data_IF_820874499638
#
_entry.id   IF_820874499638
#
_cell.length_a   1.000
_cell.length_b   1.000
_cell.length_c   1.000
_cell.angle_alpha   90.00
_cell.angle_beta   90.00
_cell.angle_gamma   90.00
#
_symmetry.space_group_name_H-M   'P 1'
#
loop_
_entity.id
_entity.type
_entity.pdbx_description
1 polymer ?
#
# COMPACT_ATOMS: atom_id res chain seq x y z
N UNK A 1 -13.46 -12.75 -2.26
CA UNK A 1 -12.47 -12.03 -3.12
C UNK A 1 -12.39 -12.90 -4.30
N UNK A 2 -12.55 -12.33 -5.75
CA UNK A 2 -12.32 -12.55 -6.60
C UNK A 2 -11.81 -13.73 -7.40
N UNK A 3 -12.03 -14.43 -7.81
CA UNK A 3 -10.92 -15.57 -8.50
C UNK A 3 -9.92 -14.70 -9.16
N UNK A 4 -10.58 -13.80 -10.02
CA UNK A 4 -9.41 -13.14 -11.16
C UNK A 4 -8.03 -12.39 -10.46
N UNK A 5 -8.59 -11.74 -9.35
CA UNK A 5 -8.37 -10.44 -8.41
C UNK A 5 -7.41 -11.19 -8.45
N UNK A 6 -7.11 -12.78 -7.52
CA UNK A 6 -6.37 -13.33 -7.33
C UNK A 6 -5.25 -13.70 -8.31
N UNK A 7 -5.60 -13.99 -9.86
CA UNK A 7 -5.01 -14.45 -10.57
C UNK A 7 -4.00 -13.09 -11.23
N UNK A 8 -4.61 -12.06 -11.03
CA UNK A 8 -3.57 -11.33 -10.76
C UNK A 8 -2.53 -10.81 -10.30
N UNK A 9 -2.99 -10.84 -8.73
CA UNK A 9 -1.94 -10.53 -8.28
C UNK A 9 -0.90 -12.16 -7.93
N UNK A 10 -0.98 -13.20 -8.32
CA UNK A 10 -0.14 -14.22 -8.32
C UNK A 10 0.75 -13.90 -9.95
N UNK A 11 -0.21 -13.68 -10.47
CA UNK A 11 1.03 -12.63 -11.70
C UNK A 11 2.20 -11.96 -11.11
N UNK A 12 1.43 -10.99 -10.88
CA UNK A 12 2.55 -9.82 -10.44
C UNK A 12 3.37 -9.88 -9.31
N UNK A 13 3.01 -11.07 -8.36
CA UNK A 13 3.90 -10.97 -7.49
C UNK A 13 5.07 -12.57 -8.41
N UNK A 14 4.45 -13.36 -9.08
CA UNK A 14 5.75 -13.73 -9.91
C UNK A 14 6.62 -13.08 -10.57
N UNK A 15 6.06 -11.95 -11.69
CA UNK A 15 6.80 -11.11 -12.08
C UNK A 15 8.06 -10.44 -11.08
N UNK A 16 7.70 -10.43 -9.75
CA UNK A 16 8.83 -9.77 -8.99
C UNK A 16 9.19 -11.21 -8.38
N UNK A 17 9.07 -12.40 -8.54
CA UNK A 17 9.86 -13.20 -7.70
C UNK A 17 10.98 -14.05 -9.07
N UNK A 18 10.56 -13.29 -10.30
CA UNK A 18 11.02 -13.72 -11.51
C UNK A 18 12.32 -12.38 -11.67
N UNK A 19 12.36 -11.55 -10.95
CA UNK A 19 13.23 -10.41 -11.35
C UNK A 19 14.76 -11.03 -10.13
N UNK A 20 15.64 -10.52 -11.23
CA UNK A 20 16.75 -10.90 -11.12
C UNK A 20 18.11 -9.99 -11.26
N UNK A 21 17.20 -8.74 -12.08
CA UNK A 21 18.36 -7.71 -12.53
C UNK A 21 19.45 -7.17 -11.36
N UNK A 22 20.60 -7.56 -12.04
CA UNK A 22 21.67 -6.97 -10.71
C UNK A 22 22.69 -5.77 -11.40
N UNK A 23 22.18 -5.15 -12.87
CA UNK A 23 22.48 -4.23 -14.05
C UNK A 23 22.70 -2.86 -13.47
N UNK A 24 21.92 -2.47 -12.65
CA UNK A 24 21.41 -1.40 -11.87
C UNK A 24 21.94 -1.06 -10.96
N UNK A 25 23.34 -1.14 -10.09
CA UNK A 25 23.35 -0.86 -8.85
C UNK A 25 23.14 0.39 -8.21
N UNK A 26 23.36 1.25 -9.30
CA UNK A 26 22.87 2.62 -8.16
C UNK A 26 21.47 3.05 -7.90
N UNK A 27 20.35 2.33 -8.49
CA UNK A 27 19.24 1.68 -8.27
C UNK A 27 18.65 0.97 -7.24
N UNK A 28 19.63 -0.29 -7.28
CA UNK A 28 19.14 -0.81 -6.07
C UNK A 28 20.02 -0.11 -4.80
N UNK A 29 20.92 0.39 -4.60
CA UNK A 29 21.22 0.62 -3.47
C UNK A 29 19.77 2.47 -3.08
N UNK A 30 19.65 2.58 -4.04
CA UNK A 30 18.39 4.09 -3.63
C UNK A 30 17.32 3.05 -2.90
N UNK A 31 16.50 1.94 -3.51
CA UNK A 31 15.82 1.08 -3.40
C UNK A 31 16.56 0.39 -1.43
N UNK A 32 17.50 0.08 -1.50
CA UNK A 32 18.12 -0.28 -0.34
C UNK A 32 17.76 0.50 0.51
N UNK A 33 18.42 1.74 0.27
CA UNK A 33 18.39 2.98 1.31
C UNK A 33 16.51 3.46 1.74
N UNK A 34 15.86 3.59 0.74
CA UNK A 34 14.92 4.24 1.15
C UNK A 34 13.96 3.00 1.84
N UNK A 35 14.09 1.54 1.41
CA UNK A 35 13.76 0.64 2.37
C UNK A 35 13.77 -0.40 3.17
N UNK A 36 15.68 0.51 3.72
CA UNK A 36 16.32 0.05 5.03
C UNK A 36 16.62 -1.59 4.72
N UNK A 37 16.90 -1.76 3.62
CA UNK A 37 17.23 -3.42 3.57
C UNK A 37 19.10 -3.12 3.20
N UNK A 38 19.30 -4.53 3.74
CA UNK A 38 20.85 -4.79 3.67
C UNK A 38 21.01 -4.89 2.17
N UNK A 39 20.02 -5.84 1.52
CA UNK A 39 19.82 -6.39 0.22
C UNK A 39 18.59 -6.17 -0.20
N UNK A 40 18.86 -5.70 -1.99
CA UNK A 40 17.62 -5.81 -2.68
C UNK A 40 17.55 -6.77 -4.00
N UNK A 41 16.56 -7.86 -3.52
CA UNK A 41 16.26 -8.50 -4.40
C UNK A 41 15.03 -9.02 -4.41
N UNK A 42 14.40 -9.61 -5.46
CA UNK A 42 13.12 -10.40 -5.58
C UNK A 42 12.19 -10.96 -3.69
N UNK A 43 13.22 -11.61 -2.63
CA UNK A 43 12.48 -12.20 -1.62
C UNK A 43 12.84 -11.32 -0.57
N UNK A 44 13.78 -10.21 -0.99
CA UNK A 44 13.53 -9.21 0.19
C UNK A 44 12.43 -8.35 0.27
N UNK A 45 12.64 -8.05 -0.84
CA UNK A 45 11.21 -7.10 -1.82
C UNK A 45 10.03 -7.89 -1.24
N UNK A 46 9.81 -8.98 -1.25
CA UNK A 46 8.52 -9.88 -1.40
C UNK A 46 8.10 -9.76 0.15
N UNK A 47 9.39 -10.21 1.15
CA UNK A 47 9.29 -10.01 2.66
C UNK A 47 8.52 -8.71 2.82
N UNK A 48 9.69 -7.79 2.53
CA UNK A 48 8.96 -6.41 3.12
C UNK A 48 7.80 -5.94 2.55
N UNK A 49 7.04 -6.64 1.65
CA UNK A 49 5.79 -6.14 1.31
C UNK A 49 4.86 -6.96 2.25
N UNK A 50 5.19 -8.49 2.41
CA UNK A 50 4.42 -8.86 3.27
C UNK A 50 4.54 -8.88 4.68
N UNK A 51 5.23 -8.19 5.52
CA UNK A 51 5.73 -7.64 6.15
C UNK A 51 4.71 -6.42 6.62
N UNK A 52 4.01 -5.86 6.11
CA UNK A 52 3.03 -4.68 5.93
C UNK A 52 2.00 -4.50 5.04
N UNK A 53 1.53 -6.06 4.57
CA UNK A 53 0.35 -6.00 3.98
C UNK A 53 0.06 -7.29 4.16
N UNK A 54 -1.03 -7.53 5.00
CA UNK A 54 -1.13 -9.00 5.68
C UNK A 54 -2.76 -9.68 5.16
N UNK A 55 -3.40 -8.13 4.71
CA UNK A 55 -4.90 -8.90 4.02
C UNK A 55 -5.17 -7.99 2.87
N UNK A 56 -5.69 -8.36 2.00
CA UNK A 56 -6.28 -7.72 0.57
C UNK A 56 -7.97 -8.09 0.69
N UNK A 57 -8.69 -7.51 0.21
CA UNK A 57 -9.68 -7.41 -0.30
C UNK A 57 -10.13 -6.48 -1.42
N UNK A 58 -11.51 -6.51 -2.34
CA UNK A 58 -11.61 -5.89 -3.20
C UNK A 58 -13.17 -4.97 -2.96
N UNK A 59 -12.66 -3.33 -3.48
CA UNK A 59 -13.53 -2.59 -3.38
C UNK A 59 -15.30 -3.95 -4.11
N UNK A 60 -16.11 -4.06 -3.39
CA UNK A 60 -17.10 -4.65 -4.13
C UNK A 60 -18.19 -4.32 -3.31
N UNK A 61 -18.32 -3.43 -2.98
CA UNK A 61 -19.30 -2.30 -2.54
C UNK A 61 -19.79 -3.06 -1.22
N UNK A 62 -19.20 -3.96 -0.43
CA UNK A 62 -19.35 -4.24 0.55
C UNK A 62 -19.19 -3.22 2.11
N UNK A 63 -19.60 -2.95 3.16
CA UNK A 63 -18.83 -2.29 3.96
C UNK A 63 -17.83 -3.65 4.84
N UNK A 64 -16.73 -2.63 5.52
CA UNK A 64 -15.49 -3.26 6.17
C UNK A 64 -16.19 -3.30 7.37
N UNK A 65 -16.30 -4.37 7.96
CA UNK A 65 -16.52 -4.92 9.46
C UNK A 65 -15.48 -4.83 10.61
N UNK A 66 -15.41 -3.92 11.54
CA UNK A 66 -14.60 -3.99 12.67
C UNK A 66 -15.33 -3.49 14.00
N UNK A 67 -14.07 -4.00 15.00
CA UNK A 67 -14.85 -3.85 16.48
C UNK A 67 -13.96 -3.18 17.52
N UNK A 68 -14.35 -2.81 18.06
CA UNK A 68 -13.72 -2.10 19.84
C UNK A 68 -14.21 -2.82 20.75
N UNK A 69 -13.22 -2.65 21.92
CA UNK A 69 -13.16 -3.65 22.78
C UNK A 69 -12.85 -2.38 24.03
N UNK A 70 -14.29 -2.73 25.25
CA UNK A 70 -14.29 -1.53 26.29
C UNK A 70 -14.27 -2.35 27.08
N UNK A 71 -12.66 -2.49 27.59
CA UNK A 71 -12.68 -3.51 28.54
C UNK A 71 -13.06 -3.27 30.05
N UNK A 72 -13.23 -1.62 30.83
CA UNK A 72 -14.25 -1.54 31.22
C UNK A 72 -15.40 -2.05 31.63
N UNK A 73 -15.75 -1.84 30.36
CA UNK A 73 -17.68 -2.53 30.33
C UNK A 73 -17.52 -3.71 29.74
N UNK A 74 -16.88 -4.88 29.52
CA UNK A 74 -16.66 -6.08 28.86
C UNK A 74 -17.48 -6.13 27.52
N UNK A 75 -17.43 -4.87 27.03
CA UNK A 75 -18.00 -5.22 25.75
C UNK A 75 -17.10 -4.88 24.48
N UNK A 76 -18.00 -5.99 23.38
CA UNK A 76 -16.99 -5.31 22.21
C UNK A 76 -18.32 -5.14 21.39
N UNK A 77 -18.21 -3.61 20.48
CA UNK A 77 -18.79 -2.62 20.12
C UNK A 77 -18.40 -2.76 18.37
N UNK A 78 -19.46 -3.67 17.57
CA UNK A 78 -19.47 -3.57 16.24
C UNK A 78 -19.73 -2.26 15.63
N UNK A 79 -18.67 -2.11 14.46
CA UNK A 79 -18.95 -1.50 13.44
C UNK A 79 -18.54 -1.82 12.20
N UNK A 80 -19.30 -0.42 11.24
CA UNK A 80 -18.97 -0.87 9.50
C UNK A 80 -18.53 0.69 8.90
N UNK A 81 -17.91 0.50 8.26
CA UNK A 81 -17.48 1.41 7.95
C UNK A 81 -17.47 1.18 5.80
N UNK A 82 -17.63 1.92 5.45
CA UNK A 82 -18.41 2.05 3.81
C UNK A 82 -17.11 2.43 3.62
N UNK A 83 -16.45 1.50 2.43
CA UNK A 83 -14.59 1.16 2.05
C UNK A 83 -14.95 1.89 0.35
N UNK A 84 -16.38 2.03 -0.13
CA UNK A 84 -16.23 2.11 -1.48
C UNK A 84 -15.50 3.44 -1.77
N UNK A 85 -14.35 2.87 -3.26
CA UNK A 85 -13.41 3.59 -3.78
C UNK A 85 -13.84 4.74 -4.50
N UNK A 86 -13.30 5.87 -4.37
CA UNK A 86 -13.86 7.04 -5.25
C UNK A 86 -13.24 6.27 -7.08
N UNK A 87 -13.72 6.55 -7.98
CA UNK A 87 -13.59 6.89 -9.73
C UNK A 87 -12.15 7.24 -8.99
N UNK A 88 -10.57 6.19 -9.90
CA UNK A 88 -9.50 7.02 -9.33
C UNK A 88 -8.91 5.81 -8.41
N UNK A 89 -8.97 5.72 -7.73
CA UNK A 89 -8.67 4.51 -6.66
C UNK A 89 -8.22 3.15 -7.45
N UNK A 90 -6.83 2.97 -7.19
CA UNK A 90 -6.23 1.69 -8.06
C UNK A 90 -6.21 0.90 -6.38
N UNK A 91 -5.67 1.15 -5.53
CA UNK A 91 -5.88 0.62 -4.08
C UNK A 91 -5.43 1.42 -2.86
N UNK A 92 -6.38 1.17 -1.79
CA UNK A 92 -5.97 1.91 -0.71
C UNK A 92 -5.42 1.14 0.77
N UNK A 93 -4.53 1.63 1.16
CA UNK A 93 -4.35 0.73 2.75
C UNK A 93 -5.07 1.76 4.05
N UNK A 94 -6.37 1.21 4.03
CA UNK A 94 -7.57 1.11 5.11
C UNK A 94 -7.03 0.94 6.69
N UNK A 95 -6.00 -0.23 6.38
CA UNK A 95 -5.15 -0.24 7.96
C UNK A 95 -4.92 0.72 8.39
N UNK A 96 -4.26 1.76 8.24
CA UNK A 96 -4.04 2.77 8.61
C UNK A 96 -4.63 4.15 8.65
N UNK A 97 -5.68 4.03 8.48
CA UNK A 97 -7.00 4.88 8.58
C UNK A 97 -7.46 4.45 10.30
N UNK A 98 -7.88 3.16 10.14
CA UNK A 98 -8.63 2.00 11.30
C UNK A 98 -7.60 2.16 12.34
N UNK A 99 -5.93 2.16 12.16
CA UNK A 99 -5.06 2.33 13.42
C UNK A 99 -5.57 3.94 13.96
N UNK A 100 -5.43 4.84 12.89
CA UNK A 100 -5.55 6.19 13.84
C UNK A 100 -6.82 6.23 14.06
N UNK A 101 -7.93 5.92 13.82
CA UNK A 101 -9.15 5.80 14.43
C UNK A 101 -8.71 5.18 16.01
N UNK A 102 -8.34 4.06 15.89
CA UNK A 102 -8.43 3.06 17.13
C UNK A 102 -7.16 4.05 18.46
N UNK A 103 -6.85 4.91 17.44
CA UNK A 103 -5.65 5.48 18.73
C UNK A 103 -6.52 6.66 19.58
N UNK A 104 -7.35 7.48 18.40
CA UNK A 104 -8.03 8.20 18.80
C UNK A 104 -9.20 7.57 20.28
N UNK A 105 -9.75 6.59 19.74
CA UNK A 105 -10.89 5.96 20.73
C UNK A 105 -10.13 5.21 21.89
N UNK A 106 -8.90 5.33 21.71
CA UNK A 106 -7.93 4.85 23.07
C UNK A 106 -8.36 5.76 24.20
N UNK A 107 -8.24 6.87 23.49
CA UNK A 107 -7.82 8.15 25.04
C UNK A 107 -9.57 7.89 25.71
N UNK A 108 -10.23 7.31 24.94
CA UNK A 108 -11.48 7.18 25.80
C UNK A 108 -11.77 5.73 26.07
N UNK A 109 -10.69 5.15 26.22
CA UNK A 109 -11.09 3.82 27.02
C UNK A 109 -11.15 2.66 25.92
N UNK A 110 -11.22 2.46 24.97
CA UNK A 110 -10.88 1.44 24.13
C UNK A 110 -9.67 1.02 23.78
N UNK A 111 -9.31 -0.67 24.45
CA UNK A 111 -8.23 -0.87 24.77
C UNK A 111 -7.69 -2.17 23.46
N UNK A 112 -8.62 -2.39 22.57
CA UNK A 112 -8.63 -3.07 21.11
C UNK A 112 -9.38 -2.72 20.34
N UNK A 113 -9.15 -3.40 19.08
CA UNK A 113 -9.55 -3.09 17.44
C UNK A 113 -9.11 -4.49 17.24
N UNK A 114 -10.74 -4.94 16.54
CA UNK A 114 -10.40 -5.56 15.61
C UNK A 114 -10.80 -5.75 14.35
N UNK A 115 -10.52 -6.00 13.25
CA UNK A 115 -10.96 -6.49 11.61
C UNK A 115 -11.50 -7.53 11.54
N UNK A 116 -12.94 -7.84 11.09
CA UNK A 116 -13.71 -8.86 10.41
C UNK A 116 -13.05 -9.35 9.22
N UNK A 117 -12.41 -10.54 9.17
CA UNK A 117 -12.12 -11.19 8.04
C UNK A 117 -12.88 -12.68 7.93
N UNK A 118 -13.42 -12.82 6.57
CA UNK A 118 -14.16 -14.67 6.15
C UNK A 118 -15.13 -14.74 7.80
N UNK A 119 -15.83 -14.32 8.41
CA UNK A 119 -16.57 -14.50 9.56
C UNK A 119 -16.02 -14.23 10.94
N UNK A 120 -14.32 -13.87 10.89
CA UNK A 120 -13.30 -14.13 11.88
C UNK A 120 -13.20 -12.73 12.28
N UNK A 121 -13.17 -12.53 13.70
CA UNK A 121 -12.58 -11.44 14.09
C UNK A 121 -11.24 -11.35 14.38
N UNK A 122 -10.23 -10.58 14.12
CA UNK A 122 -8.86 -10.80 13.87
C UNK A 122 -8.20 -9.00 14.78
N UNK A 123 -7.17 -9.21 15.66
CA UNK A 123 -6.75 -8.28 16.46
C UNK A 123 -5.84 -7.30 15.51
N UNK A 124 -6.58 -6.28 15.44
CA UNK A 124 -5.76 -5.19 14.79
C UNK A 124 -4.95 -4.18 15.77
N UNK A 125 -3.56 -4.69 15.53
CA UNK A 125 -2.54 -4.02 17.06
C UNK A 125 -1.72 -3.24 16.25
N UNK A 126 -1.63 -2.58 15.11
CA UNK A 126 -0.83 -2.23 14.59
C UNK A 126 -1.06 -1.62 12.88
N UNK A 127 -0.60 -0.52 12.69
CA UNK A 127 -0.85 -0.23 10.97
C UNK A 127 0.21 -0.99 10.10
N UNK A 128 0.91 -1.87 10.99
CA UNK A 128 1.86 -3.23 10.15
C UNK A 128 1.12 -4.38 9.80
N UNK A 129 -0.22 -4.43 10.63
CA UNK A 129 -1.02 -5.48 10.37
C UNK A 129 -1.72 -5.80 8.64
N UNK A 130 -1.90 -4.32 8.33
CA UNK A 130 -1.73 -3.92 7.05
C UNK A 130 -3.06 -4.55 6.33
N UNK A 131 -3.92 -3.36 6.02
CA UNK A 131 -5.33 -4.01 5.32
C UNK A 131 -5.74 -2.88 3.83
N UNK A 132 -4.92 -3.70 3.10
CA UNK A 132 -5.23 -3.19 1.57
C UNK A 132 -6.72 -3.77 0.94
N UNK A 133 -7.43 -2.60 0.69
CA UNK A 133 -8.36 -2.76 -0.31
C UNK A 133 -8.00 -2.37 -1.74
N UNK A 134 -8.43 -3.09 -2.94
CA UNK A 134 -8.04 -3.15 -4.11
C UNK A 134 -9.44 -2.50 -4.60
N UNK A 135 -8.96 -1.39 -5.16
CA UNK A 135 -10.06 -0.68 -5.87
C UNK A 135 -10.07 -0.68 -8.07
N UNK A 136 -11.16 -0.53 -8.41
CA UNK A 136 -11.83 -0.62 -9.62
C UNK A 136 -10.50 -0.30 -10.96
N UNK A 137 -9.87 0.67 -10.87
CA UNK A 137 -8.51 0.90 -11.53
C UNK A 137 -7.64 0.39 -11.38
N UNK A 138 -7.36 -0.92 -10.28
CA UNK A 138 -6.32 -1.63 -9.97
C UNK A 138 -5.98 -2.27 -11.40
N UNK A 139 -7.01 -2.64 -12.26
CA UNK A 139 -7.49 -3.14 -13.06
C UNK A 139 -8.24 -2.33 -14.22
N UNK A 140 -7.86 -2.67 -15.39
CA UNK A 140 -8.07 -2.17 -16.38
C UNK A 140 -8.67 -3.05 -17.87
N UNK A 141 -9.94 -2.14 -18.69
CA UNK A 141 -10.52 -3.43 -19.60
C UNK A 141 -9.57 -3.71 -20.42
N UNK A 142 -8.36 -3.36 -20.49
CA UNK A 142 -7.19 -4.24 -21.60
C UNK A 142 -6.48 -4.74 -20.29
N UNK A 143 -6.55 -5.40 -18.96
CA UNK A 143 -5.94 -6.44 -18.43
C UNK A 143 -6.16 -7.79 -19.51
N UNK A 144 -5.35 -8.86 -19.68
CA UNK A 144 -5.33 -9.73 -20.06
C UNK A 144 -4.03 -10.31 -18.93
N UNK A 145 -4.63 -11.72 -18.77
CA UNK A 145 -3.49 -12.73 -18.27
C UNK A 145 -3.26 -14.06 -19.42
N UNK A 146 -3.68 -13.65 -20.95
CA UNK A 146 -3.95 -14.71 -21.56
C UNK A 146 -1.82 -14.50 -21.53
N UNK A 147 -1.31 -15.92 -21.38
CA UNK A 147 0.35 -15.99 -21.68
C UNK A 147 0.18 -16.65 -22.98
N UNK A 148 -0.49 -16.51 -23.45
CA UNK A 148 -0.64 -17.11 -25.12
C UNK A 148 0.04 -15.96 -26.24
N UNK A 149 -0.52 -15.03 -26.05
CA UNK A 149 -0.17 -13.85 -26.61
C UNK A 149 1.11 -13.24 -26.36
N UNK A 150 1.87 -13.06 -27.09
CA UNK A 150 3.16 -13.14 -27.34
C UNK A 150 3.23 -11.71 -27.47
N UNK A 151 2.35 -10.61 -28.47
CA UNK A 151 2.19 -9.56 -29.10
C UNK A 151 1.80 -8.48 -27.48
N UNK A 152 0.84 -9.23 -26.69
CA UNK A 152 0.81 -8.41 -25.77
C UNK A 152 1.63 -8.38 -24.14
N UNK A 153 2.67 -9.32 -24.43
CA UNK A 153 3.38 -9.97 -23.53
C UNK A 153 4.26 -8.65 -22.48
N UNK A 154 4.55 -7.46 -23.31
CA UNK A 154 5.25 -6.20 -23.09
C UNK A 154 4.16 -5.59 -22.17
N UNK A 155 3.17 -5.11 -22.79
CA UNK A 155 2.09 -4.45 -22.31
C UNK A 155 1.98 -5.02 -20.70
N UNK A 156 1.63 -6.35 -20.85
CA UNK A 156 1.31 -7.73 -19.52
C UNK A 156 2.21 -7.20 -18.23
N UNK A 157 3.36 -7.29 -19.03
CA UNK A 157 4.70 -6.77 -18.07
C UNK A 157 4.74 -5.54 -17.45
N UNK A 158 4.31 -4.50 -18.05
CA UNK A 158 4.31 -2.87 -17.47
C UNK A 158 3.01 -3.02 -16.62
N UNK A 159 2.17 -3.36 -16.65
CA UNK A 159 0.97 -3.22 -16.16
C UNK A 159 1.13 -3.92 -14.59
N UNK A 160 1.99 -5.39 -14.76
CA UNK A 160 2.17 -5.46 -13.37
C UNK A 160 3.12 -5.26 -12.84
N UNK A 161 3.99 -4.54 -13.23
CA UNK A 161 4.94 -3.18 -12.40
C UNK A 161 4.58 -2.13 -12.56
N UNK A 162 3.19 -1.72 -12.70
CA UNK A 162 2.39 -0.41 -11.83
C UNK A 162 1.72 -1.24 -10.69
N UNK A 163 1.15 -2.07 -11.18
CA UNK A 163 0.45 -3.07 -10.08
C UNK A 163 1.47 -3.08 -8.22
N UNK A 164 2.30 -3.88 -9.09
CA UNK A 164 3.05 -3.82 -7.85
C UNK A 164 4.15 -2.62 -7.07
N UNK A 165 3.82 -1.56 -7.92
CA UNK A 165 4.23 0.20 -7.35
C UNK A 165 3.21 0.50 -7.08
N UNK A 166 2.16 0.06 -7.37
CA UNK A 166 0.85 0.86 -6.11
C UNK A 166 0.69 -0.05 -4.79
N UNK A 167 0.87 -1.51 -4.81
CA UNK A 167 0.96 -1.92 -3.85
C UNK A 167 2.28 -2.19 -2.91
N UNK A 168 3.48 -1.75 -3.00
CA UNK A 168 4.92 -1.07 -2.48
C UNK A 168 4.40 0.76 -1.84
N UNK A 169 3.63 1.06 -2.68
CA UNK A 169 3.11 2.65 -2.14
C UNK A 169 2.12 2.17 -0.92
N UNK A 170 1.05 1.44 -1.12
CA UNK A 170 -0.01 1.19 -0.44
C UNK A 170 1.00 0.44 1.01
N UNK A 171 1.75 -0.45 0.43
CA UNK A 171 2.67 -1.09 1.76
C UNK A 171 3.36 0.25 2.81
N UNK A 172 3.61 0.98 2.24
CA UNK A 172 4.63 2.26 2.63
C UNK A 172 3.35 2.99 3.45
N UNK A 173 1.87 2.86 3.66
CA UNK A 173 1.49 3.71 4.79
C UNK A 173 1.14 2.48 6.05
N UNK A 174 1.47 1.64 5.89
CA UNK A 174 1.52 0.72 6.79
C UNK A 174 2.54 0.85 8.21
N UNK A 175 3.55 2.08 7.38
CA UNK A 175 4.86 2.34 8.42
C UNK A 175 4.95 3.71 9.24
N UNK A 176 5.37 3.95 9.92
CA UNK A 176 5.75 5.52 10.29
C UNK A 176 5.12 5.10 11.62
N UNK A 177 5.57 6.61 12.48
CA UNK A 177 4.32 6.55 13.70
C UNK A 177 4.55 8.28 14.41
N UNK A 178 3.46 8.67 15.51
CA UNK A 178 3.29 9.48 16.14
C UNK A 178 4.59 10.73 16.59
N UNK A 179 5.26 9.94 17.01
CA UNK A 179 6.17 10.62 17.51
C UNK A 179 7.04 11.87 16.15
N UNK A 180 7.33 10.82 15.59
CA UNK A 180 8.03 11.36 14.21
C UNK A 180 7.63 12.12 13.25
N UNK A 181 5.90 12.42 13.50
CA UNK A 181 4.50 12.85 12.36
C UNK A 181 4.22 12.16 10.96
N UNK A 182 5.10 11.02 10.85
CA UNK A 182 5.28 10.53 10.03
C UNK A 182 4.03 8.98 10.03
N UNK A 183 2.96 9.53 10.97
CA UNK A 183 2.20 8.15 11.35
C UNK A 183 1.25 7.65 9.96
N UNK A 184 1.38 6.39 9.39
CA UNK A 184 0.85 6.20 8.09
C UNK A 184 1.61 6.85 6.86
N UNK A 185 2.39 7.86 6.65
CA UNK A 185 2.93 8.40 5.61
C UNK A 185 1.95 9.28 4.81
N UNK A 186 0.82 9.44 5.63
CA UNK A 186 -0.68 10.31 4.96
C UNK A 186 0.00 10.93 4.01
N UNK A 187 -0.78 10.89 2.90
CA UNK A 187 -0.62 12.40 1.74
C UNK A 187 -1.08 13.66 2.19
N UNK A 188 -0.39 14.75 1.93
CA UNK A 188 -1.12 16.18 2.37
C UNK A 188 -1.76 16.35 1.07
N UNK A 189 -1.91 18.11 1.67
CA UNK A 189 -2.93 18.82 0.04
C UNK A 189 -1.91 19.14 -0.81
N UNK A 190 -1.94 18.63 -1.87
CA UNK A 190 -1.15 19.33 -3.29
C UNK A 190 -1.33 20.76 -3.52
N UNK A 191 0.27 21.05 -2.89
CA UNK A 191 0.72 22.77 -3.38
C UNK A 191 0.11 23.29 -4.77
N UNK A 192 -0.34 24.37 -4.38
CA UNK A 192 -0.93 25.28 -5.58
C UNK A 192 0.15 26.37 -6.27
N UNK A 193 1.16 25.83 -6.15
CA UNK A 193 2.16 27.05 -6.01
C UNK A 193 3.17 26.30 -7.83
N UNK A 194 2.61 25.49 -8.03
CA UNK A 194 3.20 25.17 -9.60
C UNK A 194 3.86 23.91 -9.71
N UNK A 195 4.68 23.65 -8.30
CA UNK A 195 5.69 22.76 -7.99
C UNK A 195 5.05 21.04 -8.59
N UNK A 196 4.12 20.93 -8.15
CA UNK A 196 3.39 19.82 -8.80
C UNK A 196 2.28 19.85 -10.26
N UNK A 197 1.19 18.96 -11.03
CA UNK A 197 0.49 19.31 -12.15
C UNK A 197 -0.95 19.93 -11.17
N UNK A 198 -1.37 20.63 -11.96
CA UNK A 198 -2.55 20.98 -11.83
C UNK A 198 -3.64 20.70 -11.42
N UNK A 199 -4.03 19.49 -12.41
CA UNK A 199 -4.97 18.38 -11.79
C UNK A 199 -4.75 17.64 -10.17
N UNK A 200 -3.96 17.91 -9.77
CA UNK A 200 -3.49 17.23 -8.23
C UNK A 200 -3.66 18.65 -7.49
N UNK A 201 -3.40 19.37 -7.59
CA UNK A 201 -3.68 20.84 -6.61
C UNK A 201 -4.94 20.89 -6.14
N UNK A 202 -4.44 21.10 -4.44
CA UNK A 202 -5.73 20.59 -3.39
C UNK A 202 -6.43 19.38 -3.30
N UNK A 203 -5.50 18.45 -3.81
CA UNK A 203 -5.96 16.74 -3.62
C UNK A 203 -5.23 16.86 -2.47
N UNK A 204 -5.35 15.71 -1.16
CA UNK A 204 -4.89 14.67 -0.56
C UNK A 204 -3.76 13.62 -1.71
N UNK A 205 -2.81 14.02 -2.31
CA UNK A 205 -2.48 13.15 -3.35
C UNK A 205 -1.00 13.57 -3.60
N UNK A 206 -0.32 13.84 -2.65
CA UNK A 206 0.93 14.41 -2.40
C UNK A 206 1.88 13.95 -0.96
N UNK A 207 3.82 13.85 -1.29
CA UNK A 207 4.13 13.56 -0.19
C UNK A 207 4.81 15.05 0.38
N UNK A 208 4.96 15.20 1.18
CA UNK A 208 5.88 15.95 1.94
C UNK A 208 7.48 15.43 2.28
N UNK A 209 7.47 14.25 2.35
CA UNK A 209 8.45 13.31 2.77
C UNK A 209 8.94 12.47 1.72
N UNK A 210 10.63 12.91 1.89
CA UNK A 210 11.58 12.12 0.65
C UNK A 210 11.18 11.03 0.09
N UNK A 211 10.90 10.31 1.82
CA UNK A 211 10.52 8.61 1.75
C UNK A 211 9.00 8.06 1.91
N UNK A 212 8.12 9.65 1.46
CA UNK A 212 6.98 9.28 0.89
C UNK A 212 6.57 7.36 0.48
N UNK A 213 5.20 7.21 0.36
CA UNK A 213 4.44 6.25 -0.33
C UNK A 213 4.62 6.48 -2.27
N UNK A 214 4.49 7.87 -2.13
CA UNK A 214 4.91 7.86 -3.67
C UNK A 214 6.47 8.07 -3.75
N UNK A 215 7.36 8.06 -3.61
CA UNK A 215 9.08 7.79 -3.74
C UNK A 215 9.09 6.26 -3.75
N UNK A 216 8.33 5.48 -2.86
CA UNK A 216 8.98 3.99 -2.60
C UNK A 216 7.77 3.55 -3.56
N UNK A 217 6.56 3.74 -4.39
CA UNK A 217 6.22 2.78 -5.54
C UNK A 217 7.20 3.52 -6.81
N UNK A 218 7.51 4.91 -6.66
CA UNK A 218 8.23 5.19 -7.97
C UNK A 218 9.94 4.73 -8.12
N UNK A 219 10.48 4.25 -7.07
CA UNK A 219 11.41 3.59 -6.63
C UNK A 219 11.55 2.15 -7.49
N UNK A 220 10.47 1.63 -6.83
CA UNK A 220 10.06 -0.06 -6.95
C UNK A 220 9.88 -0.21 -9.07
N UNK A 221 9.16 0.70 -9.53
CA UNK A 221 9.13 1.06 -10.98
C UNK A 221 10.65 0.70 -11.66
N UNK A 222 11.57 1.83 -11.16
CA UNK A 222 12.73 2.09 -11.48
C UNK A 222 14.28 0.93 -11.46
N UNK A 223 13.70 0.12 -10.19
CA UNK A 223 14.31 -1.23 -10.04
C UNK A 223 14.11 -1.95 -11.22
N UNK A 224 12.70 -2.42 -10.84
CA UNK A 224 12.10 -3.93 -11.68
C UNK A 224 12.22 -3.20 -13.10
N UNK A 225 12.26 -2.04 -13.54
CA UNK A 225 12.53 -1.88 -14.91
C UNK A 225 13.11 -2.67 -16.02
N UNK A 226 14.55 -3.79 -15.00
CA UNK A 226 15.13 -4.41 -15.77
C UNK A 226 14.28 -5.81 -16.54
N UNK A 227 13.00 -6.17 -15.47
CA UNK A 227 12.15 -7.28 -16.05
C UNK A 227 11.63 -7.03 -17.40
N UNK A 228 11.77 -5.77 -18.09
CA UNK A 228 11.33 -5.50 -19.40
C UNK A 228 12.74 -5.60 -20.10
N UNK A 229 13.38 -5.81 -19.85
CA UNK A 229 14.55 -6.25 -21.10
C UNK A 229 14.42 -7.23 -21.76
N UNK A 230 14.85 -7.21 -22.94
CA UNK A 230 14.06 -8.28 -23.91
C UNK A 230 12.57 -8.96 -24.36
N UNK A 231 11.68 -8.18 -22.97
CA UNK A 231 10.24 -8.50 -23.32
C UNK A 231 9.65 -7.29 -23.53
N UNK A 232 10.03 -6.33 -23.68
CA UNK A 232 9.31 -4.75 -23.56
C UNK A 232 9.88 -4.47 -24.84
N UNK A 233 8.70 -3.59 -25.57
CA UNK A 233 9.38 -2.86 -26.89
C UNK A 233 9.76 -1.10 -26.45
N UNK A 234 9.74 -0.47 -27.61
CA UNK A 234 10.34 1.35 -26.61
C UNK A 234 9.72 1.96 -26.30
N UNK A 235 8.25 1.80 -27.38
CA UNK A 235 6.65 2.30 -26.93
C UNK A 235 6.41 1.91 -25.15
N UNK A 236 6.85 0.63 -24.93
CA UNK A 236 6.36 -0.16 -23.62
C UNK A 236 6.96 0.57 -22.86
N UNK A 237 8.17 0.69 -22.97
CA UNK A 237 9.14 1.19 -21.63
C UNK A 237 8.64 2.78 -21.45
N UNK A 238 8.68 3.75 -22.80
CA UNK A 238 8.34 5.23 -22.21
C UNK A 238 7.33 5.37 -21.64
N UNK A 239 6.37 4.43 -21.94
CA UNK A 239 4.77 4.34 -21.18
C UNK A 239 5.52 4.04 -19.83
N UNK A 240 5.97 3.20 -19.35
CA UNK A 240 6.33 2.91 -17.61
C UNK A 240 7.49 3.85 -17.02
N UNK A 241 8.15 4.37 -18.03
CA UNK A 241 8.98 6.02 -17.41
C UNK A 241 7.87 7.07 -17.27
N UNK A 242 6.50 7.05 -18.31
CA UNK A 242 5.43 8.04 -17.78
C UNK A 242 4.88 7.72 -16.81
N UNK A 243 4.40 6.49 -16.65
CA UNK A 243 4.22 5.92 -15.17
C UNK A 243 5.03 6.58 -13.91
N UNK A 244 6.23 6.40 -14.19
CA UNK A 244 7.15 6.42 -13.07
C UNK A 244 7.16 7.86 -12.67
N UNK A 245 7.39 9.33 -13.65
CA UNK A 245 7.33 10.36 -13.58
C UNK A 245 6.04 11.10 -12.72
N UNK A 246 4.52 10.38 -13.17
CA UNK A 246 3.73 10.52 -12.69
C UNK A 246 3.57 10.36 -10.99
N UNK A 247 4.25 9.16 -10.70
CA UNK A 247 4.03 8.84 -9.72
C UNK A 247 5.28 10.06 -8.52
N UNK A 248 6.24 10.22 -9.46
CA UNK A 248 7.33 11.15 -8.56
C UNK A 248 6.79 12.34 -8.87
N UNK A 249 5.81 12.86 -9.53
CA UNK A 249 5.91 14.45 -9.66
C UNK A 249 4.99 14.93 -8.43
N UNK A 250 4.08 13.78 -7.49
CA UNK A 250 3.55 14.31 -6.32
C UNK A 250 4.63 13.81 -5.25
N UNK A 251 6.04 14.52 -5.46
CA UNK A 251 6.66 13.85 -4.12
C UNK A 251 6.94 15.86 -4.16
N UNK A 252 6.74 16.90 -3.18
CA UNK A 252 7.09 18.12 -3.04
C UNK A 252 7.99 18.67 -2.26
N UNK A 253 8.99 17.56 -1.99
CA UNK A 253 10.60 17.84 -1.30
C UNK A 253 11.72 17.23 -2.09
N UNK A 254 12.74 17.79 -1.83
CA UNK A 254 13.69 17.14 -2.55
C UNK A 254 14.29 15.61 -1.68
N UNK A 255 15.02 14.80 -2.83
CA UNK A 255 14.94 13.22 -2.09
C UNK A 255 16.78 13.59 -1.33
N UNK A 256 16.27 14.00 -0.39
CA UNK A 256 17.67 13.82 0.61
C UNK A 256 17.81 13.32 2.21
N UNK A 257 18.17 13.39 2.66
CA UNK A 257 18.32 12.55 3.82
C UNK A 257 17.66 13.19 5.05
N UNK A 258 17.49 14.25 4.94
CA UNK A 258 17.41 15.72 6.02
C UNK A 258 15.80 15.47 5.94
N UNK A 259 15.17 15.09 5.09
CA UNK A 259 13.64 15.00 4.08
C UNK A 259 12.87 13.50 4.36
N UNK A 260 13.71 12.91 4.78
CA UNK A 260 13.34 11.34 5.48
C UNK A 260 12.82 11.35 6.79
N UNK A 261 11.49 10.89 7.24
CA UNK A 261 10.62 10.79 8.62
C UNK A 261 11.33 9.60 8.40
N UNK A 262 11.16 9.42 10.11
CA UNK A 262 11.05 7.82 10.68
C UNK A 262 10.43 6.63 9.78
N UNK A 263 10.60 5.69 9.35
CA UNK A 263 9.61 4.72 8.90
C UNK A 263 9.53 3.64 10.20
N UNK A 264 9.88 3.69 10.99
CA UNK A 264 9.49 2.63 11.87
C UNK A 264 8.42 2.70 12.59
N UNK A 265 7.41 1.60 12.59
CA UNK A 265 5.69 1.78 12.80
C UNK A 265 5.55 2.11 14.15
N UNK A 266 4.28 2.59 14.16
CA UNK A 266 4.14 2.54 15.43
C UNK A 266 3.74 1.29 15.74
N UNK A 267 4.43 1.38 17.72
CA UNK A 267 4.79 0.00 18.64
C UNK A 267 3.69 -0.57 18.80
N UNK A 268 3.43 -2.12 18.45
CA UNK A 268 2.75 -2.76 18.32
C UNK A 268 1.86 -3.09 19.93
N UNK A 269 0.40 -2.63 19.79
CA UNK A 269 -0.26 -2.84 21.09
C UNK A 269 -0.25 -4.38 21.82
N UNK A 270 -0.78 -4.16 22.60
CA UNK A 270 -1.01 -5.62 23.84
C UNK A 270 -1.59 -6.13 23.00
N UNK A 271 -1.37 -7.49 23.39
CA UNK A 271 -2.32 -8.60 22.57
C UNK A 271 -3.70 -8.47 23.61
N UNK A 272 -4.94 -8.96 23.10
CA UNK A 272 -6.01 -8.62 23.87
C UNK A 272 -6.79 -10.66 23.83
N UNK A 273 -6.94 -10.97 24.82
CA UNK A 273 -7.69 -12.17 24.72
C UNK A 273 -9.36 -11.61 24.57
N UNK A 274 -9.93 -11.94 23.24
CA UNK A 274 -11.22 -11.94 22.83
C UNK A 274 -12.36 -12.82 23.64
N UNK A 275 -11.94 -14.00 23.94
CA UNK A 275 -12.48 -15.16 24.43
C UNK A 275 -13.18 -14.65 26.23
N UNK A 276 -13.22 -13.61 26.85
CA UNK A 276 -13.63 -12.48 27.77
C UNK A 276 -14.67 -11.55 27.58
N UNK A 277 -15.14 -11.40 26.21
CA UNK A 277 -16.18 -10.30 26.31
C UNK A 277 -17.44 -10.85 25.37
N UNK A 278 -18.38 -10.47 25.51
CA UNK A 278 -19.50 -10.33 25.32
C UNK A 278 -19.60 -9.24 23.88
N UNK A 279 -19.79 -10.22 22.65
CA UNK A 279 -20.32 -9.22 21.70
C UNK A 279 -21.12 -8.85 21.28
N UNK A 280 -21.42 -7.43 21.53
CA UNK A 280 -23.06 -6.61 21.29
C UNK A 280 -22.81 -6.34 19.85
N UNK A 281 -23.95 -6.86 18.88
CA UNK A 281 -24.24 -6.55 17.42
C UNK A 281 -24.80 -4.97 16.95
N UNK A 282 -24.04 -4.36 16.46
CA UNK A 282 -24.49 -3.20 15.57
C UNK A 282 -26.22 -3.23 16.11
N UNK A 283 -26.57 -2.01 16.17
CA UNK A 283 -27.94 -1.79 16.67
C UNK A 283 -28.99 -1.51 15.14
#
# INVERSE_FOLDING_TARGET
MDAEIINFLRYDFGTLAAWNDTTRPSQLQKIAKLYELNEVNAATLGLWLRDRITYVFPDDGNPLDFAFIVPNEKRVYQLSIDTSSAEGVAASNIGSGLYSLYLDQKTRGVDGLLVKFNETYLPFLSPRTGVMQIGPNFFDNTDSLDTLDDKARGFRTIKSLYRLSVLFHEARHSDGNKASRSLSFSHILCPSDGTVGPEYEGLPACDDEANGAYNVGGQIISGLQGVCDGVCSTREITILESIQLDVLSRITVDDVDANCSDSNPEPVGAAIDTATYEIIPEP
#
